data_IF_118383330278
#
_entry.id   IF_118383330278
#
_cell.length_a   1.000
_cell.length_b   1.000
_cell.length_c   1.000
_cell.angle_alpha   90.00
_cell.angle_beta   90.00
_cell.angle_gamma   90.00
#
_symmetry.space_group_name_H-M   'P 1'
#
loop_
_entity.id
_entity.type
_entity.pdbx_description
1 polymer ?
#
# COMPACT_ATOMS: atom_id res chain seq x y z
N UNK A 1 -8.66 1.57 19.69
CA UNK A 1 -8.12 3.12 19.62
C UNK A 1 -7.34 2.98 18.05
N UNK A 2 -7.95 4.26 17.96
CA UNK A 2 -7.59 5.25 16.76
C UNK A 2 -5.94 5.60 16.91
N UNK A 3 -4.97 5.22 16.21
CA UNK A 3 -3.64 5.55 16.28
C UNK A 3 -3.60 7.37 15.62
N UNK A 4 -3.00 7.95 15.84
CA UNK A 4 -2.89 9.31 15.18
C UNK A 4 -1.54 9.10 14.35
N UNK A 5 -1.40 10.15 13.45
CA UNK A 5 -0.15 10.22 12.15
C UNK A 5 1.51 10.72 13.66
N UNK A 6 1.05 11.45 14.66
CA UNK A 6 2.11 11.30 15.51
C UNK A 6 2.56 10.37 15.99
N UNK A 7 1.56 9.67 16.23
CA UNK A 7 1.82 8.14 16.92
C UNK A 7 2.51 7.22 16.00
N UNK A 8 2.02 7.37 14.66
CA UNK A 8 2.19 6.40 13.73
C UNK A 8 3.67 6.12 13.45
N UNK A 9 4.71 7.56 13.60
CA UNK A 9 5.87 8.34 13.23
C UNK A 9 5.98 8.10 12.01
N UNK A 10 4.86 8.83 10.98
CA UNK A 10 5.28 9.16 9.35
C UNK A 10 4.45 10.28 9.16
N UNK A 11 4.91 10.41 8.10
CA UNK A 11 4.56 12.24 6.95
C UNK A 11 3.44 12.33 7.90
N UNK A 12 3.16 13.59 8.30
CA UNK A 12 2.18 14.47 8.98
C UNK A 12 1.49 15.04 7.69
N UNK A 13 1.55 15.21 6.33
CA UNK A 13 1.47 16.40 5.50
C UNK A 13 -0.08 15.65 4.89
N UNK A 14 -0.41 14.74 5.34
CA UNK A 14 -1.64 14.34 4.77
C UNK A 14 -2.36 13.29 5.87
N UNK A 15 -3.57 13.37 6.33
CA UNK A 15 -4.88 12.48 7.09
C UNK A 15 -4.15 11.37 7.21
N UNK A 16 -4.14 10.28 8.66
CA UNK A 16 -3.93 9.34 8.34
C UNK A 16 -5.28 8.48 8.21
N UNK A 17 -7.11 9.24 8.34
CA UNK A 17 -8.11 8.86 8.14
C UNK A 17 -8.52 7.92 8.71
N UNK A 18 -9.15 6.58 8.57
CA UNK A 18 -9.98 5.94 9.44
C UNK A 18 -8.99 4.53 9.19
N UNK A 19 -9.64 3.41 10.15
CA UNK A 19 -9.33 2.10 9.83
C UNK A 19 -9.34 1.67 8.41
N UNK A 20 -8.89 0.65 7.52
CA UNK A 20 -9.11 0.55 6.13
C UNK A 20 -9.94 -0.86 6.61
N UNK A 21 -11.17 -0.83 7.30
CA UNK A 21 -12.32 -2.03 6.98
C UNK A 21 -12.68 -2.37 5.58
N UNK A 22 -13.16 -2.02 4.90
CA UNK A 22 -13.92 -2.35 3.62
C UNK A 22 -12.51 -3.52 2.83
N UNK A 23 -11.23 -3.05 3.21
CA UNK A 23 -10.48 -4.28 2.30
C UNK A 23 -9.61 -4.85 3.07
N UNK A 24 -10.09 -4.81 4.75
CA UNK A 24 -9.31 -5.71 5.56
C UNK A 24 -9.35 -6.92 5.19
N UNK A 25 -10.17 -7.86 4.77
CA UNK A 25 -9.87 -9.00 4.41
C UNK A 25 -8.62 -9.53 2.84
N UNK A 26 -8.10 -8.30 2.50
CA UNK A 26 -7.06 -8.20 1.79
C UNK A 26 -5.59 -7.96 2.04
N UNK A 27 -5.56 -7.39 3.18
CA UNK A 27 -4.46 -7.22 3.99
C UNK A 27 -3.68 -7.70 5.26
N UNK A 28 -3.12 -8.02 5.66
CA UNK A 28 -2.46 -8.58 7.02
C UNK A 28 -1.99 -7.70 7.60
N UNK A 29 -2.76 -7.71 9.19
CA UNK A 29 -2.24 -6.32 9.52
C UNK A 29 -3.26 -5.43 9.68
N UNK A 30 -2.73 -3.92 9.88
CA UNK A 30 -3.62 -3.01 10.29
C UNK A 30 -2.75 -2.13 9.24
N UNK A 31 -4.29 -1.60 8.58
CA UNK A 31 -3.74 0.13 7.91
C UNK A 31 -4.56 0.45 7.94
N UNK A 32 -4.65 2.05 7.52
CA UNK A 32 -5.83 3.05 7.41
C UNK A 32 -5.48 4.01 6.32
N UNK A 33 -6.75 4.19 6.13
CA UNK A 33 -6.90 5.33 4.23
C UNK A 33 -7.51 6.69 4.75
N UNK A 34 -6.78 7.29 3.64
CA UNK A 34 -7.64 8.60 4.03
C UNK A 34 -8.18 9.14 1.83
N UNK A 35 -9.23 9.44 1.94
CA UNK A 35 -9.69 9.39 0.59
C UNK A 35 -8.80 10.92 0.36
N UNK A 36 -8.11 11.37 -0.99
CA UNK A 36 -7.36 12.58 -0.48
C UNK A 36 -8.39 12.90 -1.86
N UNK A 37 -8.71 12.25 -3.25
CA UNK A 37 -9.40 13.19 -4.20
C UNK A 37 -10.26 11.69 -4.87
N UNK A 38 -11.76 11.85 -4.87
CA UNK A 38 -12.59 10.55 -5.52
C UNK A 38 -12.86 10.82 -7.00
N UNK A 39 -11.76 11.27 -7.36
CA UNK A 39 -12.31 11.06 -9.35
C UNK A 39 -12.08 9.83 -9.90
N UNK A 40 -13.26 10.05 -11.00
CA UNK A 40 -13.43 8.59 -11.05
C UNK A 40 -12.20 7.71 -11.91
N UNK A 41 -11.65 8.80 -13.04
CA UNK A 41 -10.50 7.99 -13.38
C UNK A 41 -8.78 8.19 -12.47
N UNK A 42 -8.68 8.96 -11.40
CA UNK A 42 -7.61 8.54 -11.21
C UNK A 42 -7.75 8.60 -9.66
N UNK A 43 -8.68 8.05 -8.56
CA UNK A 43 -8.62 8.11 -7.59
C UNK A 43 -7.47 8.18 -6.99
N UNK A 44 -7.27 9.29 -5.89
CA UNK A 44 -6.22 9.34 -4.90
C UNK A 44 -6.09 9.08 -3.12
N UNK A 45 -5.24 8.40 -2.71
CA UNK A 45 -6.06 7.85 -1.29
C UNK A 45 -4.42 8.29 -0.41
N UNK A 46 -4.48 8.41 0.34
CA UNK A 46 -3.75 8.18 1.45
C UNK A 46 -3.11 6.98 2.47
N UNK A 47 -2.34 6.09 2.37
CA UNK A 47 -2.71 4.59 2.99
C UNK A 47 -1.25 4.69 3.62
N UNK A 48 -1.76 4.24 4.89
CA UNK A 48 -0.75 3.79 6.07
C UNK A 48 -0.94 2.76 6.35
N UNK A 49 0.13 1.69 6.79
CA UNK A 49 0.63 0.62 7.00
C UNK A 49 1.20 0.42 8.53
N UNK A 50 0.54 -0.52 9.79
CA UNK A 50 1.49 -0.35 10.75
C UNK A 50 2.74 -1.21 10.44
N UNK A 51 3.42 -1.26 11.55
CA UNK A 51 4.35 -2.39 10.90
C UNK A 51 4.20 -3.98 11.30
N UNK A 52 4.80 -4.22 9.94
CA UNK A 52 4.22 -5.87 9.81
C UNK A 52 3.14 -5.82 8.29
N UNK A 53 2.19 -5.09 8.17
CA UNK A 53 1.27 -5.11 7.78
C UNK A 53 1.41 -5.02 6.28
N UNK A 54 1.14 -5.80 5.11
CA UNK A 54 0.88 -5.43 4.03
C UNK A 54 -0.47 -6.43 3.32
N UNK A 55 -0.19 -5.89 1.65
CA UNK A 55 -1.48 -6.24 1.09
C UNK A 55 -1.19 -7.52 0.64
N UNK A 56 -2.11 -8.54 0.16
CA UNK A 56 -2.04 -9.66 -0.84
C UNK A 56 -1.68 -9.33 -1.90
N UNK A 57 -1.08 -10.17 -2.54
CA UNK A 57 -0.50 -10.17 -4.46
C UNK A 57 -2.30 -9.78 -4.79
N UNK A 58 -1.87 -8.68 -5.62
CA UNK A 58 -2.92 -8.12 -6.99
C UNK A 58 -2.54 -7.57 -7.83
N UNK A 59 -3.72 -7.00 -9.00
CA UNK A 59 -3.60 -6.29 -10.04
C UNK A 59 -4.45 -5.30 -10.64
N UNK A 60 -4.14 -4.19 -10.95
CA UNK A 60 -5.19 -3.28 -11.28
C UNK A 60 -5.23 -3.20 -12.67
N UNK A 61 -6.26 -2.73 -13.20
CA UNK A 61 -6.60 -3.12 -14.76
C UNK A 61 -6.03 -1.85 -15.27
N UNK A 62 -6.03 -0.95 -14.62
CA UNK A 62 -4.77 0.31 -15.58
C UNK A 62 -3.76 0.82 -15.42
N UNK A 63 -3.66 -0.31 -13.72
CA UNK A 63 -2.35 0.71 -13.27
C UNK A 63 -2.67 0.52 -12.07
N UNK A 64 -1.34 1.07 -11.46
CA UNK A 64 -1.05 2.17 -10.16
C UNK A 64 0.53 3.01 -9.83
N UNK A 65 0.07 4.44 -9.06
CA UNK A 65 1.69 5.08 -9.06
C UNK A 65 1.17 5.10 -7.65
N UNK A 66 2.61 4.52 -6.93
CA UNK A 66 2.85 4.65 -5.52
C UNK A 66 3.70 6.19 -4.84
N UNK A 67 3.33 7.06 -4.31
CA UNK A 67 4.14 7.78 -4.06
C UNK A 67 4.35 7.84 -2.26
N UNK A 68 5.77 7.06 -2.03
CA UNK A 68 5.95 6.81 -0.75
C UNK A 68 6.18 9.02 0.32
N UNK A 69 5.81 8.36 1.65
CA UNK A 69 5.85 9.55 2.21
C UNK A 69 6.44 9.45 3.58
N UNK A 70 6.19 8.34 3.51
CA UNK A 70 6.85 7.89 5.01
C UNK A 70 7.45 6.60 5.21
N UNK A 71 8.53 6.23 6.39
CA UNK A 71 8.72 4.86 6.78
C UNK A 71 9.70 4.47 5.90
N UNK A 72 9.21 2.98 6.37
CA UNK A 72 9.76 2.15 5.37
C UNK A 72 9.07 0.84 5.17
N UNK A 73 9.06 0.43 3.64
CA UNK A 73 8.33 -0.76 3.23
C UNK A 73 8.51 -1.34 2.24
N UNK A 74 7.88 -1.69 1.55
CA UNK A 74 8.61 -3.47 0.38
C UNK A 74 7.52 -3.18 -0.54
N UNK A 75 7.96 -3.47 -1.82
CA UNK A 75 6.98 -3.44 -3.04
C UNK A 75 7.80 -4.90 -3.89
N UNK A 76 6.88 -5.77 -4.41
CA UNK A 76 7.37 -6.87 -5.12
C UNK A 76 6.60 -7.08 -6.41
N UNK A 77 7.03 -7.08 -7.45
CA UNK A 77 6.43 -8.10 -9.03
C UNK A 77 6.61 -9.14 -8.46
N UNK A 78 5.69 -10.68 -8.80
CA UNK A 78 5.80 -11.32 -9.40
C UNK A 78 7.23 -11.85 -10.16
N UNK A 79 7.90 -12.69 -9.40
CA UNK A 79 8.69 -13.33 -10.45
C UNK A 79 10.46 -12.59 -9.89
N UNK A 80 10.36 -11.09 -9.40
CA UNK A 80 11.33 -10.41 -8.81
C UNK A 80 11.45 -10.11 -7.39
N UNK A 81 12.99 -9.63 -7.25
CA UNK A 81 13.41 -9.58 -6.03
C UNK A 81 12.65 -8.19 -5.34
N UNK A 82 11.79 -8.11 -4.01
CA UNK A 82 11.33 -7.41 -3.29
C UNK A 82 12.42 -5.93 -3.32
N UNK A 83 11.43 -4.89 -3.59
CA UNK A 83 12.55 -3.89 -3.25
C UNK A 83 12.08 -2.91 -2.66
N UNK A 84 12.99 -2.26 -1.44
CA UNK A 84 12.95 -1.45 -0.47
C UNK A 84 12.34 -0.19 -0.86
N UNK A 85 11.40 0.32 0.15
CA UNK A 85 11.12 1.65 -0.66
C UNK A 85 11.12 2.45 0.87
N UNK A 86 11.47 3.94 0.89
CA UNK A 86 11.36 4.97 1.54
C UNK A 86 10.74 6.23 1.09
N UNK A 87 10.63 7.04 1.96
CA UNK A 87 10.46 8.51 1.52
C UNK A 87 10.94 8.88 0.47
N UNK A 88 10.09 9.27 -0.70
CA UNK A 88 10.27 9.99 -1.99
C UNK A 88 10.49 9.06 -2.61
N UNK A 89 10.73 7.72 -2.69
CA UNK A 89 10.56 6.63 -3.89
C UNK A 89 9.17 6.90 -4.53
N UNK A 90 8.90 6.26 -6.11
CA UNK A 90 7.78 6.15 -6.52
C UNK A 90 8.04 4.71 -7.47
N UNK A 91 6.85 4.35 -7.31
CA UNK A 91 6.56 2.99 -8.01
C UNK A 91 5.22 3.31 -9.02
N UNK A 92 5.90 3.11 -10.29
CA UNK A 92 4.91 3.03 -11.01
C UNK A 92 4.36 1.49 -11.76
N UNK A 93 3.65 1.45 -11.51
CA UNK A 93 2.84 -0.06 -11.32
C UNK A 93 2.06 -0.62 -13.20
N UNK A 94 2.36 -0.94 -13.72
CA UNK A 94 1.63 -1.08 -14.97
C UNK A 94 1.01 -1.59 -14.45
N UNK A 95 -0.29 -1.60 -16.06
CA UNK A 95 -2.03 -2.57 -15.94
C UNK A 95 -1.74 -3.75 -15.48
N UNK A 96 -1.95 -4.48 -15.09
CA UNK A 96 -2.24 -6.08 -14.83
C UNK A 96 -0.94 -6.93 -14.41
N UNK A 97 0.07 -6.08 -13.53
CA UNK A 97 1.05 -6.17 -12.81
C UNK A 97 0.59 -7.24 -11.65
N UNK A 98 1.02 -8.53 -11.29
CA UNK A 98 1.26 -9.32 -9.96
C UNK A 98 1.92 -8.69 -9.54
N UNK A 99 1.58 -7.87 -8.10
CA UNK A 99 2.29 -7.32 -7.53
C UNK A 99 1.74 -6.93 -5.53
N UNK A 100 2.91 -7.15 -4.84
CA UNK A 100 2.08 -6.43 -3.90
C UNK A 100 2.99 -5.27 -2.78
N UNK A 101 2.21 -4.54 -1.77
CA UNK A 101 3.45 -3.44 -1.19
C UNK A 101 3.17 -3.73 0.36
N UNK A 102 3.88 -3.32 1.10
CA UNK A 102 3.48 -2.93 3.03
C UNK A 102 4.31 -2.49 3.28
N UNK A 103 4.84 -2.38 4.85
CA UNK A 103 5.35 -1.86 6.01
C UNK A 103 6.48 -3.13 5.93
N UNK A 104 7.43 -2.37 6.14
CA UNK A 104 8.61 -3.48 6.96
C UNK A 104 8.43 -4.05 8.45
N UNK A 105 9.06 -5.08 8.50
CA UNK A 105 8.34 -5.67 10.18
C UNK A 105 8.56 -4.82 11.35
N UNK A 106 9.38 -3.91 11.21
CA UNK A 106 9.73 -2.76 12.05
C UNK A 106 9.76 -1.87 11.97
N UNK A 107 8.85 -1.39 10.93
CA UNK A 107 8.38 0.11 10.81
C UNK A 107 7.12 0.32 10.14
N UNK A 108 6.72 1.45 10.62
CA UNK A 108 5.48 2.17 9.40
C UNK A 108 5.79 2.49 8.73
N UNK A 109 4.76 2.26 7.76
CA UNK A 109 4.87 2.27 5.93
C UNK A 109 4.03 3.60 5.58
N UNK A 110 4.24 4.94 4.61
CA UNK A 110 2.80 5.43 4.66
C UNK A 110 2.77 5.86 2.53
N UNK A 111 2.19 5.78 2.00
CA UNK A 111 2.40 5.86 1.02
C UNK A 111 1.05 6.90 0.02
N UNK A 112 1.03 7.78 -1.07
CA UNK A 112 -0.06 7.88 -1.67
C UNK A 112 -0.70 7.18 -2.85
N UNK A 113 -1.85 6.65 -2.95
CA UNK A 113 -1.74 5.56 -3.92
C UNK A 113 -2.44 6.87 -4.55
N UNK A 114 -2.40 6.46 -6.26
CA UNK A 114 -3.07 7.12 -7.43
C UNK A 114 -3.23 6.01 -8.24
N UNK A 115 -5.01 5.32 -8.22
CA UNK A 115 -5.00 4.09 -9.00
C UNK A 115 -5.24 4.76 -10.56
N UNK A 116 -5.01 3.92 -11.42
CA UNK A 116 -4.80 4.91 -12.72
C UNK A 116 -6.50 3.99 -13.13
N UNK A 117 -6.82 4.60 -14.02
CA UNK A 117 -8.00 3.84 -14.99
C UNK A 117 -8.54 3.16 -14.08
N UNK A 118 -9.21 3.15 -13.07
CA UNK A 118 -10.25 2.16 -12.26
C UNK A 118 -11.74 1.88 -13.63
N UNK A 119 -11.78 2.31 -14.35
CA UNK A 119 -13.33 1.71 -15.51
C UNK A 119 -12.71 0.95 -16.35
N UNK A 120 -11.30 0.72 -16.26
CA UNK A 120 -10.94 -0.18 -17.17
C UNK A 120 -11.20 -1.65 -16.78
N UNK A 121 -11.84 -1.90 -15.32
CA UNK A 121 -12.05 -2.90 -14.55
C UNK A 121 -11.64 -2.83 -13.10
N UNK A 122 -12.32 -3.53 -12.33
CA UNK A 122 -12.00 -3.58 -11.03
C UNK A 122 -10.44 -4.50 -10.76
N UNK A 123 -9.86 -4.03 -9.50
CA UNK A 123 -8.56 -4.96 -9.02
C UNK A 123 -9.24 -6.14 -9.17
N UNK A 124 -8.30 -7.27 -8.83
CA UNK A 124 -8.21 -8.42 -8.89
C UNK A 124 -7.17 -9.11 -7.48
N UNK A 125 -8.22 -9.36 -6.64
CA UNK A 125 -7.09 -9.70 -5.40
C UNK A 125 -7.49 -11.12 -4.92
N UNK A 126 -5.73 -11.60 -5.01
CA UNK A 126 -5.29 -12.85 -4.92
C UNK A 126 -4.71 -13.77 -4.03
N UNK A 127 -3.64 -14.48 -3.71
CA UNK A 127 -3.53 -15.05 -2.70
C UNK A 127 -2.69 -14.02 -1.37
N UNK A 128 -2.47 -14.53 -0.27
CA UNK A 128 -1.88 -13.39 0.78
C UNK A 128 -0.66 -13.77 0.39
N UNK A 129 0.56 -12.76 0.85
CA UNK A 129 1.85 -12.55 0.76
C UNK A 129 2.06 -13.74 2.24
N UNK A 130 2.76 -15.10 1.81
CA UNK A 130 2.97 -15.58 2.80
C UNK A 130 4.01 -15.64 4.03
N UNK A 131 3.62 -15.87 5.02
CA UNK A 131 4.87 -15.35 6.42
C UNK A 131 6.05 -15.89 6.07
N UNK A 132 6.43 -17.12 5.51
CA UNK A 132 7.52 -17.31 5.27
C UNK A 132 8.47 -16.51 4.07
N UNK A 133 8.00 -16.23 3.39
CA UNK A 133 8.72 -14.85 2.57
C UNK A 133 8.41 -13.58 2.79
N UNK A 134 7.31 -13.27 3.05
CA UNK A 134 7.74 -11.93 4.27
C UNK A 134 8.59 -11.59 5.19
N UNK A 135 8.87 -12.67 6.55
CA UNK A 135 9.84 -12.69 7.01
C UNK A 135 11.66 -12.88 6.83
N UNK A 136 11.52 -13.42 5.27
CA UNK A 136 13.02 -13.13 4.84
C UNK A 136 13.29 -11.83 5.06
N UNK A 137 12.29 -10.83 4.73
CA UNK A 137 12.95 -9.31 4.06
C UNK A 137 12.95 -8.62 5.85
N UNK A 138 14.33 -7.75 5.42
CA UNK A 138 14.83 -6.64 6.77
C UNK A 138 13.96 -5.91 7.23
#
# INVERSE_FOLDING_TARGET
>A
MTLTKTESKVNEIFPLGVPNTAYAKYFKGQSYLAMLAANKLCPVANVTFEPGCRNNWHKHSGGQILLVMGGRGWYQEEGKPARELKAGDVVDIPAGVKHWHGAAKDSWFEHISIEVRPDMGPATWLEPVSDEDYSKLP
#
